data_IF_458972652171
#
_entry.id   IF_458972652171
#
_cell.length_a   1.000
_cell.length_b   1.000
_cell.length_c   1.000
_cell.angle_alpha   90.00
_cell.angle_beta   90.00
_cell.angle_gamma   90.00
#
_symmetry.space_group_name_H-M   'P 1'
#
loop_
_entity.id
_entity.type
_entity.pdbx_description
1 polymer ?
#
# COMPACT_ATOMS: atom_id res chain seq x y z
N UNK A 1 -16.71 -11.54 -12.68
CA UNK A 1 -16.42 -10.86 -11.57
C UNK A 1 -15.07 -12.02 -10.97
N UNK A 2 -14.85 -13.34 -11.24
CA UNK A 2 -13.39 -13.75 -10.82
C UNK A 2 -11.89 -13.80 -11.27
N UNK A 3 -12.25 -13.24 -12.47
CA UNK A 3 -10.74 -12.70 -12.78
C UNK A 3 -10.32 -11.37 -12.20
N UNK A 4 -11.28 -10.54 -11.68
CA UNK A 4 -10.89 -9.47 -11.32
C UNK A 4 -10.63 -9.38 -10.10
N UNK A 5 -10.89 -10.35 -9.66
CA UNK A 5 -10.95 -10.86 -8.06
C UNK A 5 -9.22 -11.44 -7.86
N UNK A 6 -9.31 -12.21 -8.85
CA UNK A 6 -8.03 -13.16 -8.96
C UNK A 6 -6.62 -12.22 -9.58
N UNK A 7 -6.84 -11.03 -10.10
CA UNK A 7 -5.87 -9.72 -10.18
C UNK A 7 -6.05 -8.88 -9.34
N UNK A 8 -6.78 -8.69 -8.53
CA UNK A 8 -6.95 -7.79 -7.43
C UNK A 8 -5.76 -8.27 -6.39
N UNK A 9 -6.07 -9.69 -6.11
CA UNK A 9 -5.04 -10.72 -5.39
C UNK A 9 -3.75 -10.46 -5.59
N UNK A 10 -3.51 -10.66 -6.66
CA UNK A 10 -2.24 -10.73 -7.72
C UNK A 10 -1.48 -9.14 -7.52
N UNK A 11 -2.22 -8.31 -7.72
CA UNK A 11 -1.84 -6.76 -7.65
C UNK A 11 -1.24 -6.14 -6.34
N UNK A 12 -2.03 -6.63 -5.58
CA UNK A 12 -1.64 -5.47 -4.56
C UNK A 12 -0.78 -5.98 -3.56
N UNK A 13 -0.15 -7.16 -3.90
CA UNK A 13 0.95 -8.14 -3.16
C UNK A 13 2.03 -7.59 -3.83
N UNK A 14 1.77 -7.42 -5.09
CA UNK A 14 2.73 -6.54 -6.25
C UNK A 14 3.39 -4.83 -5.93
N UNK A 15 2.01 -4.47 -5.45
CA UNK A 15 2.19 -3.09 -5.28
C UNK A 15 2.67 -2.84 -3.86
N UNK A 16 2.96 -3.63 -2.79
CA UNK A 16 3.48 -3.80 -1.55
C UNK A 16 4.74 -4.28 -1.44
N UNK A 17 5.12 -5.16 -2.12
CA UNK A 17 6.49 -5.06 -2.59
C UNK A 17 7.55 -3.71 -2.90
N UNK A 18 6.56 -3.49 -4.06
CA UNK A 18 6.98 -2.26 -5.26
C UNK A 18 7.36 -0.69 -4.15
N UNK A 19 6.37 -0.41 -3.34
CA UNK A 19 5.97 0.20 -2.34
C UNK A 19 7.30 0.63 -0.97
N UNK A 20 7.41 -0.98 -0.96
CA UNK A 20 8.52 -1.40 0.31
C UNK A 20 9.99 -0.99 -0.15
N UNK A 21 10.20 -1.52 -1.17
CA UNK A 21 11.52 -1.51 -2.16
C UNK A 21 11.76 0.46 -2.18
N UNK A 22 10.63 0.57 -2.86
CA UNK A 22 10.74 2.32 -3.27
C UNK A 22 10.93 3.30 -2.25
N UNK A 23 10.23 2.87 -0.74
CA UNK A 23 10.58 3.25 0.57
C UNK A 23 12.06 3.38 0.81
N UNK A 24 12.17 1.76 1.07
CA UNK A 24 13.72 1.87 1.13
C UNK A 24 15.05 2.71 0.39
N UNK A 25 14.60 2.65 -0.97
CA UNK A 25 15.36 3.19 -1.95
C UNK A 25 15.57 5.00 -1.39
N UNK A 26 13.95 5.56 -1.18
CA UNK A 26 14.13 6.95 -1.18
C UNK A 26 14.52 7.23 0.21
N UNK A 27 14.94 6.67 0.96
CA UNK A 27 15.41 6.44 2.48
C UNK A 27 16.79 6.94 2.05
N UNK A 28 17.67 6.08 1.22
CA UNK A 28 18.80 6.36 1.05
C UNK A 28 19.18 7.13 -0.19
N UNK A 29 18.42 8.33 -0.59
CA UNK A 29 18.22 9.49 -1.57
C UNK A 29 17.76 10.48 -0.29
N UNK A 30 16.79 10.85 -0.02
CA UNK A 30 16.05 11.69 0.75
C UNK A 30 15.75 11.48 2.28
N UNK A 31 16.50 11.15 3.18
CA UNK A 31 16.63 11.44 4.24
C UNK A 31 16.52 12.60 5.41
N UNK A 32 15.64 13.45 4.20
CA UNK A 32 16.30 15.13 4.54
C UNK A 32 14.64 15.38 4.97
N UNK A 33 13.76 14.81 4.62
CA UNK A 33 12.27 15.01 5.11
C UNK A 33 11.86 14.41 6.28
N UNK A 34 11.45 15.29 7.33
CA UNK A 34 10.67 14.69 8.19
C UNK A 34 9.48 13.35 8.79
N UNK A 35 8.32 14.05 7.11
CA UNK A 35 7.51 13.41 6.97
C UNK A 35 7.75 11.99 6.20
N UNK A 36 9.09 11.89 5.90
CA UNK A 36 9.16 10.68 5.00
C UNK A 36 8.70 9.22 5.41
N UNK A 37 8.98 8.84 7.03
CA UNK A 37 8.61 8.02 8.08
C UNK A 37 7.03 7.15 7.56
N UNK A 38 6.23 8.40 7.60
CA UNK A 38 4.59 8.03 7.39
C UNK A 38 4.26 7.55 6.13
N UNK A 39 5.52 7.31 4.95
CA UNK A 39 5.22 6.11 4.01
C UNK A 39 5.19 4.57 4.64
N UNK A 40 5.96 4.32 5.98
CA UNK A 40 6.03 3.10 6.68
C UNK A 40 4.46 3.56 7.00
N UNK A 41 4.09 3.68 7.61
CA UNK A 41 2.14 3.62 8.14
C UNK A 41 1.52 3.32 6.89
N UNK A 42 1.54 4.10 5.43
CA UNK A 42 0.83 4.38 4.78
C UNK A 42 0.82 2.76 4.36
N UNK A 43 2.20 2.05 4.43
CA UNK A 43 2.46 0.02 3.76
C UNK A 43 2.00 -0.40 4.34
N UNK A 44 1.92 -0.09 5.71
CA UNK A 44 1.12 -0.80 6.65
C UNK A 44 -0.29 -0.08 6.99
N UNK A 45 -1.07 0.20 6.57
CA UNK A 45 -2.33 0.50 6.19
C UNK A 45 -2.71 -0.08 4.58
N UNK A 46 -2.22 0.02 3.71
CA UNK A 46 -2.83 -0.72 2.69
C UNK A 46 -2.37 -2.38 2.93
N UNK A 47 -1.62 -3.27 4.25
CA UNK A 47 -1.55 -4.14 4.26
C UNK A 47 -2.60 -4.83 5.13
N UNK A 48 -3.11 -4.05 5.97
CA UNK A 48 -4.05 -4.31 6.95
C UNK A 48 -5.57 -4.03 5.57
N UNK A 49 -5.82 -3.27 5.37
CA UNK A 49 -6.54 -2.79 3.98
C UNK A 49 -6.58 -4.29 3.16
N UNK A 50 -5.33 -4.76 2.76
CA UNK A 50 -5.37 -6.40 1.74
C UNK A 50 -5.52 -7.42 2.77
N UNK A 51 -5.16 -7.65 4.16
CA UNK A 51 -6.33 -8.12 4.98
C UNK A 51 -7.82 -8.32 5.16
N UNK A 52 -8.10 -6.77 5.07
CA UNK A 52 -9.55 -6.56 5.31
C UNK A 52 -10.81 -7.71 4.19
N UNK A 53 -9.75 -7.04 2.96
CA UNK A 53 -9.92 -7.77 1.93
C UNK A 53 -11.10 -9.18 1.78
N UNK A 54 -10.46 -10.08 2.27
CA UNK A 54 -10.60 -11.13 2.65
C UNK A 54 -11.93 -11.47 3.48
N UNK A 55 -12.41 -10.62 4.36
CA UNK A 55 -13.56 -10.67 5.06
C UNK A 55 -14.32 -9.34 4.32
N UNK A 56 -14.28 -8.04 4.27
CA UNK A 56 -14.57 -6.88 3.97
C UNK A 56 -14.76 -6.31 2.74
N UNK A 57 -14.64 -7.06 1.54
CA UNK A 57 -14.10 -6.49 0.66
C UNK A 57 -14.08 -5.02 0.20
N UNK A 58 -15.24 -4.65 0.18
CA UNK A 58 -15.17 -3.13 -0.45
C UNK A 58 -14.64 -2.47 0.56
N UNK A 59 -15.02 -2.84 1.78
CA UNK A 59 -14.00 -1.88 3.16
C UNK A 59 -12.48 -2.03 2.58
N UNK A 60 -11.92 -3.05 2.46
CA UNK A 60 -10.77 -3.61 2.36
C UNK A 60 -10.10 -2.44 0.89
N UNK A 61 -10.96 -2.83 -0.01
CA UNK A 61 -10.09 -1.95 -1.22
C UNK A 61 -10.47 -0.36 -1.00
N UNK A 62 -11.07 -0.21 -0.01
CA UNK A 62 -11.13 1.57 0.15
C UNK A 62 -9.98 1.61 0.73
N UNK A 63 -9.41 1.00 1.97
CA UNK A 63 -8.52 1.31 2.42
C UNK A 63 -7.04 1.40 1.82
N UNK A 64 -7.29 -0.03 1.04
CA UNK A 64 -5.90 -0.27 0.38
C UNK A 64 -5.75 1.18 -0.51
N UNK A 65 -6.98 1.31 -1.44
CA UNK A 65 -6.74 2.84 -2.15
C UNK A 65 -6.34 4.53 -1.44
N UNK A 66 -6.85 4.28 -0.10
CA UNK A 66 -6.67 5.82 0.61
C UNK A 66 -5.17 5.64 0.91
N UNK A 67 -4.77 3.91 1.15
CA UNK A 67 -3.15 4.13 1.87
C UNK A 67 -2.15 4.38 0.58
N UNK A 68 -2.88 4.00 -0.25
CA UNK A 68 -2.12 4.19 -1.44
C UNK A 68 -2.01 5.14 -2.03
N UNK A 69 -2.96 6.35 -1.80
CA UNK A 69 -2.80 7.33 -2.30
C UNK A 69 -1.88 7.86 -0.78
N UNK A 70 -2.24 8.01 0.52
CA UNK A 70 -1.66 8.63 1.26
C UNK A 70 -0.06 8.38 0.97
N UNK A 71 0.36 7.22 0.63
CA UNK A 71 1.53 6.92 -0.19
C UNK A 71 2.20 7.64 -0.78
N UNK A 72 1.80 8.05 -1.87
CA UNK A 72 2.09 9.39 -3.00
C UNK A 72 1.75 10.24 -2.61
N UNK A 73 1.19 11.43 -1.60
CA UNK A 73 1.33 12.06 -1.28
C UNK A 73 1.74 12.98 -0.06
N UNK A 74 2.78 11.45 0.33
CA UNK A 74 3.70 11.67 1.55
C UNK A 74 4.75 12.30 0.70
#
# INVERSE_FOLDING_TARGET
MKYLWAAINLLIPVLLLFLIFSTWIGYIAESLRDFYHFKWAAIGLILLGYMLNFKKRAAGLIIVTAGSAAWFFI
#
